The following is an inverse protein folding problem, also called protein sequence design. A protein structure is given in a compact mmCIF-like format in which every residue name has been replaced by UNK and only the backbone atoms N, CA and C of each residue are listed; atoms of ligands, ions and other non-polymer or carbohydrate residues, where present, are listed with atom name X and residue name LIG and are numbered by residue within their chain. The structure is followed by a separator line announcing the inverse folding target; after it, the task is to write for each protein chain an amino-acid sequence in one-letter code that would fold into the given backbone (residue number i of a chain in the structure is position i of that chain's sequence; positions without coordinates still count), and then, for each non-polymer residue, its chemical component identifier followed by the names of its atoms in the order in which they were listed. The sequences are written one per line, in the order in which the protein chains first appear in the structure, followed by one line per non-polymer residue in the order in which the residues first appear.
data_IF_986235688214
#
_entry.id   IF_986235688214
#
_cell.length_a   1.000
_cell.length_b   1.000
_cell.length_c   1.000
_cell.angle_alpha   90.00
_cell.angle_beta   90.00
_cell.angle_gamma   90.00
#
_symmetry.space_group_name_H-M   'P 1'
#
loop_
_entity.id
_entity.type
_entity.pdbx_description
1 polymer ?
#
# COMPACT_ATOMS: atom_id res chain seq x y z
N UNK A 1 32.33 20.12 -58.13
CA UNK A 1 31.65 20.00 -59.55
C UNK A 1 30.36 19.89 -59.53
N UNK A 2 29.25 20.22 -59.58
CA UNK A 2 28.59 21.64 -59.22
C UNK A 2 27.20 21.68 -58.61
N UNK A 3 26.67 22.33 -58.93
CA UNK A 3 25.61 22.75 -57.91
C UNK A 3 24.27 22.96 -58.71
N UNK A 4 23.42 22.78 -58.13
CA UNK A 4 22.00 23.29 -58.54
C UNK A 4 20.61 22.97 -57.11
N UNK A 5 20.56 23.55 -56.36
CA UNK A 5 19.31 24.57 -56.57
C UNK A 5 18.34 24.55 -57.24
N UNK A 6 16.85 24.41 -56.70
CA UNK A 6 15.96 25.24 -56.60
C UNK A 6 15.21 25.14 -55.48
N UNK A 7 14.22 26.30 -54.99
CA UNK A 7 13.71 26.79 -53.61
C UNK A 7 12.24 27.32 -54.64
N UNK A 8 11.32 27.23 -54.32
CA UNK A 8 9.60 28.24 -54.30
C UNK A 8 8.70 27.55 -53.36
N UNK A 9 8.36 28.29 -52.48
CA UNK A 9 7.20 29.68 -52.17
C UNK A 9 6.22 29.67 -52.24
N UNK A 10 5.78 30.23 -50.91
CA UNK A 10 4.31 30.53 -50.98
C UNK A 10 3.35 29.63 -51.04
N UNK A 11 2.57 29.82 -49.94
CA UNK A 11 1.71 31.18 -49.83
C UNK A 11 0.51 31.13 -48.43
N UNK A 12 0.41 32.36 -48.33
CA UNK A 12 0.02 32.91 -46.83
C UNK A 12 -1.64 32.98 -46.73
N UNK A 13 -2.55 33.36 -45.38
CA UNK A 13 -3.48 34.18 -44.79
C UNK A 13 -4.39 33.52 -44.02
N UNK A 14 -4.90 33.91 -43.13
CA UNK A 14 -5.17 34.84 -42.65
C UNK A 14 -6.56 35.06 -41.33
N UNK A 15 -6.17 35.92 -39.94
CA UNK A 15 -7.15 35.64 -39.03
C UNK A 15 -8.40 35.61 -39.28
N UNK A 16 -9.17 34.94 -38.24
CA UNK A 16 -10.44 35.64 -37.33
C UNK A 16 -10.33 35.64 -35.96
N UNK A 17 -10.45 37.02 -35.41
CA UNK A 17 -10.85 36.96 -33.96
C UNK A 17 -12.06 37.10 -33.78
N UNK A 18 -12.66 36.58 -33.00
CA UNK A 18 -14.62 37.12 -32.34
C UNK A 18 -14.56 36.85 -30.43
N UNK A 19 -14.30 38.09 -29.84
CA UNK A 19 -14.87 38.20 -28.86
C UNK A 19 -16.39 38.66 -28.78
N UNK A 20 -17.09 38.01 -27.94
CA UNK A 20 -18.35 38.85 -26.96
C UNK A 20 -19.06 38.26 -26.54
N UNK A 21 -18.98 37.94 -24.98
CA UNK A 21 -19.74 38.45 -23.88
C UNK A 21 -21.25 38.25 -23.97
N UNK A 22 -21.33 38.01 -22.00
CA UNK A 22 -22.99 37.72 -21.72
C UNK A 22 -22.58 37.06 -20.27
N UNK A 23 -22.66 37.61 -19.24
CA UNK A 23 -23.08 37.62 -17.76
C UNK A 23 -24.08 38.94 -17.78
N UNK A 24 -24.35 38.96 -16.59
CA UNK A 24 -24.58 38.41 -15.69
C UNK A 24 -26.27 37.84 -15.04
N UNK A 25 -26.04 37.10 -13.61
CA UNK A 25 -26.59 36.91 -12.53
C UNK A 25 -28.36 36.57 -12.76
N UNK A 26 -28.32 35.69 -11.70
CA UNK A 26 -29.98 35.78 -11.22
C UNK A 26 -29.39 34.68 -9.25
N UNK A 27 -30.12 35.85 -8.44
CA UNK A 27 -29.74 35.53 -6.85
C UNK A 27 -30.24 34.41 -6.63
N UNK A 28 -30.70 33.53 -5.62
CA UNK A 28 -31.04 32.12 -4.83
C UNK A 28 -32.24 32.70 -4.04
N UNK A 29 -32.80 31.25 -4.40
CA UNK A 29 -34.22 31.38 -3.51
C UNK A 29 -33.86 30.48 -2.33
N UNK A 30 -33.73 30.33 -1.02
CA UNK A 30 -34.58 29.81 0.61
C UNK A 30 -35.42 29.96 0.49
N UNK A 31 -36.14 29.11 1.00
CA UNK A 31 -37.30 29.26 2.21
C UNK A 31 -37.09 28.20 3.61
N UNK A 32 -36.86 28.99 4.35
CA UNK A 32 -36.87 28.42 5.83
C UNK A 32 -38.12 27.70 6.45
N UNK A 33 -37.59 26.67 7.10
CA UNK A 33 -38.22 26.08 8.38
C UNK A 33 -39.37 25.15 8.72
N UNK A 34 -39.25 24.28 9.26
CA UNK A 34 -40.19 24.12 10.45
C UNK A 34 -39.48 22.78 11.03
N UNK A 35 -39.27 22.59 12.35
CA UNK A 35 -38.96 21.23 13.34
C UNK A 35 -40.56 20.79 13.54
N UNK A 36 -40.71 19.40 13.34
CA UNK A 36 -41.68 18.88 14.54
C UNK A 36 -40.81 17.97 15.37
N UNK A 37 -40.44 17.93 16.57
CA UNK A 37 -40.12 17.36 18.07
C UNK A 37 -41.57 16.78 18.46
N UNK A 38 -41.64 15.11 18.90
CA UNK A 38 -42.06 14.77 19.75
C UNK A 38 -41.34 13.26 19.52
N UNK A 39 -41.24 12.86 20.80
CA UNK A 39 -40.52 12.03 22.10
C UNK A 39 -41.99 10.93 22.23
N UNK A 40 -41.17 9.41 22.10
CA UNK A 40 -41.79 8.55 23.37
C UNK A 40 -40.96 7.51 23.30
N UNK A 41 -40.88 7.71 24.57
CA UNK A 41 -40.41 6.13 25.29
C UNK A 41 -41.32 4.72 25.59
N UNK A 42 -40.33 3.92 25.81
CA UNK A 42 -40.62 2.76 26.62
C UNK A 42 -41.38 1.49 26.60
N UNK A 43 -40.40 -0.21 26.81
CA UNK A 43 -41.27 -0.87 27.88
C UNK A 43 -41.30 -2.15 27.04
N UNK A 44 -40.31 -2.78 27.31
CA UNK A 44 -40.59 -4.52 27.53
C UNK A 44 -41.62 -5.37 27.31
N UNK A 45 -41.88 -6.37 26.10
CA UNK A 45 -42.00 -7.60 27.03
C UNK A 45 -41.31 -8.59 26.49
N UNK A 46 -40.71 -9.79 27.12
CA UNK A 46 -40.17 -11.46 26.92
C UNK A 46 -41.15 -12.19 26.69
N UNK A 47 -41.42 -13.58 25.98
CA UNK A 47 -41.65 -14.46 26.07
C UNK A 47 -41.76 -15.72 25.31
N UNK A 48 -41.32 -16.47 25.62
CA UNK A 48 -41.19 -17.99 24.71
C UNK A 48 -41.00 -18.56 23.63
N UNK A 49 -39.40 -18.99 23.43
CA UNK A 49 -40.12 -20.69 23.02
C UNK A 49 -40.64 -21.07 21.87
N UNK A 50 -40.42 -21.83 20.57
CA UNK A 50 -40.69 -23.07 20.05
C UNK A 50 -39.30 -22.83 18.96
N UNK A 51 -38.75 -24.04 18.78
CA UNK A 51 -39.10 -25.16 18.58
C UNK A 51 -39.15 -25.64 17.11
N UNK A 52 -38.10 -25.69 16.15
CA UNK A 52 -37.64 -26.86 15.38
C UNK A 52 -38.57 -26.66 13.50
N UNK A 53 -37.27 -25.86 12.96
CA UNK A 53 -37.32 -26.61 11.56
C UNK A 53 -36.16 -26.78 10.78
N UNK A 54 -36.42 -27.80 10.18
CA UNK A 54 -34.94 -28.49 9.21
C UNK A 54 -34.91 -27.67 7.99
N UNK A 55 -33.49 -28.10 7.39
CA UNK A 55 -33.48 -27.06 6.38
C UNK A 55 -31.40 -26.86 6.71
N UNK A 56 -31.07 -27.24 5.90
CA UNK A 56 -29.90 -27.39 5.29
C UNK A 56 -28.81 -26.37 5.11
N UNK A 57 -27.80 -26.67 5.23
CA UNK A 57 -26.43 -25.73 4.45
C UNK A 57 -25.22 -26.48 4.94
N UNK A 58 -25.37 -27.31 3.76
CA UNK A 58 -23.57 -28.03 3.99
C UNK A 58 -22.99 -26.25 3.15
N UNK A 59 -22.27 -26.12 3.76
CA UNK A 59 -20.92 -25.23 2.73
C UNK A 59 -19.90 -24.26 4.13
N UNK A 60 -19.01 -25.37 5.04
CA UNK A 60 -18.16 -24.24 5.92
C UNK A 60 -17.14 -24.81 5.84
N UNK A 61 -16.04 -25.04 4.66
CA UNK A 61 -14.84 -25.87 5.14
C UNK A 61 -13.69 -25.16 4.55
N UNK A 62 -14.05 -23.61 4.21
CA UNK A 62 -12.88 -22.88 3.56
C UNK A 62 -11.98 -22.04 4.58
N UNK A 63 -12.32 -21.57 5.44
CA UNK A 63 -12.16 -20.33 6.06
C UNK A 63 -10.47 -21.07 6.70
N UNK A 64 -10.28 -21.98 7.34
CA UNK A 64 -8.76 -22.84 8.23
C UNK A 64 -7.56 -22.12 7.33
N UNK A 65 -7.93 -22.47 5.76
CA UNK A 65 -6.29 -22.06 5.55
C UNK A 65 -5.78 -20.86 4.92
N UNK A 66 -6.72 -19.62 4.90
CA UNK A 66 -6.43 -18.35 4.64
C UNK A 66 -6.27 -17.66 6.51
N UNK A 67 -6.54 -18.19 7.13
CA UNK A 67 -6.08 -17.74 8.99
C UNK A 67 -4.55 -17.68 8.92
N UNK A 68 -4.36 -19.17 8.46
CA UNK A 68 -3.01 -20.02 8.87
C UNK A 68 -1.87 -19.17 8.18
N UNK A 69 -2.12 -18.72 6.70
CA UNK A 69 -1.24 -18.43 5.93
C UNK A 69 -1.45 -16.86 5.87
N UNK A 70 -1.74 -16.31 6.51
CA UNK A 70 -1.90 -14.75 7.07
C UNK A 70 -1.08 -14.73 8.80
N UNK A 71 -0.81 -15.66 9.09
CA UNK A 71 -0.07 -16.32 10.64
C UNK A 71 1.13 -16.14 10.21
N UNK A 72 1.57 -17.24 9.37
CA UNK A 72 2.52 -17.55 8.43
C UNK A 72 3.61 -15.99 7.73
N UNK A 73 3.23 -15.48 7.04
CA UNK A 73 3.48 -14.30 6.27
C UNK A 73 3.91 -12.99 7.81
N UNK A 74 3.20 -13.49 8.90
CA UNK A 74 3.30 -12.75 10.41
C UNK A 74 4.71 -13.21 10.87
N UNK A 75 4.26 -14.55 10.84
CA UNK A 75 5.91 -15.37 11.80
C UNK A 75 7.71 -15.09 10.63
N UNK A 76 7.57 -14.97 9.31
CA UNK A 76 8.61 -14.48 8.90
C UNK A 76 8.78 -13.15 8.63
N UNK A 77 7.90 -11.78 9.02
CA UNK A 77 7.97 -10.71 9.52
C UNK A 77 9.05 -10.56 10.94
N UNK A 78 8.91 -10.88 11.40
CA UNK A 78 9.75 -11.03 13.12
C UNK A 78 11.09 -11.78 12.81
N UNK A 79 12.87 -10.89 12.92
CA UNK A 79 13.25 -11.90 12.63
C UNK A 79 13.76 -12.07 14.44
N UNK A 80 13.85 -13.00 14.24
CA UNK A 80 15.13 -13.69 16.16
C UNK A 80 14.22 -14.22 17.00
N UNK A 81 13.01 -15.00 17.43
CA UNK A 81 12.60 -15.49 17.93
C UNK A 81 12.32 -16.75 18.19
N UNK A 82 13.52 -17.70 17.68
CA UNK A 82 13.58 -19.15 17.73
C UNK A 82 14.65 -19.20 19.14
N UNK A 83 14.82 -20.20 19.60
CA UNK A 83 15.09 -20.29 21.27
C UNK A 83 16.50 -20.41 20.91
N UNK A 84 16.96 -21.60 19.72
CA UNK A 84 18.61 -22.58 19.24
C UNK A 84 19.34 -20.85 18.93
N UNK A 85 18.69 -19.67 18.90
CA UNK A 85 19.73 -18.32 18.05
C UNK A 85 20.87 -17.84 19.44
N UNK A 86 20.23 -17.87 20.53
CA UNK A 86 20.99 -17.32 21.43
C UNK A 86 21.91 -18.07 21.90
N UNK A 87 22.80 -19.05 21.78
CA UNK A 87 23.62 -20.17 22.05
C UNK A 87 24.96 -20.18 21.21
N UNK A 88 24.49 -19.02 20.02
CA UNK A 88 25.69 -18.92 18.69
C UNK A 88 26.72 -18.01 19.38
N UNK A 89 28.21 -18.97 19.59
CA UNK A 89 29.15 -17.71 19.93
C UNK A 89 28.99 -16.78 18.89
N UNK A 90 29.94 -15.22 19.11
CA UNK A 90 29.87 -14.18 18.66
C UNK A 90 30.82 -14.52 16.98
N UNK A 91 30.59 -13.58 16.20
CA UNK A 91 31.63 -13.80 14.93
C UNK A 91 32.76 -13.26 15.25
N UNK A 92 34.16 -14.26 14.61
CA UNK A 92 35.52 -13.81 15.20
C UNK A 92 35.73 -12.44 14.38
N UNK A 93 36.41 -10.94 14.53
CA UNK A 93 36.84 -9.71 14.74
C UNK A 93 37.25 -10.07 13.59
N UNK A 94 36.82 -9.28 11.93
CA UNK A 94 37.01 -8.93 10.78
C UNK A 94 38.36 -7.78 11.22
N UNK A 95 39.49 -8.30 11.00
CA UNK A 95 40.92 -7.60 10.54
C UNK A 95 40.19 -6.33 9.36
N UNK A 96 40.97 -5.10 9.75
CA UNK A 96 40.94 -4.26 8.75
C UNK A 96 41.44 -4.32 7.41
N UNK A 97 40.69 -3.80 6.31
CA UNK A 97 41.41 -4.70 5.14
C UNK A 97 40.50 -3.38 4.26
N UNK A 98 41.06 -2.06 4.22
CA UNK A 98 40.95 -1.10 2.94
C UNK A 98 40.76 -1.87 0.90
N UNK A 99 39.74 -2.36 0.81
CA UNK A 99 39.43 -2.12 -0.34
C UNK A 99 38.21 -1.39 -1.16
N UNK A 100 38.64 -0.04 -1.60
CA UNK A 100 38.38 0.27 -2.20
C UNK A 100 38.10 -0.08 -3.66
N UNK A 101 37.54 -1.20 -4.44
CA UNK A 101 37.69 -1.38 -5.23
C UNK A 101 36.20 -0.91 -5.92
N UNK A 102 36.18 0.38 -6.68
CA UNK A 102 35.33 0.34 -7.42
C UNK A 102 35.29 -0.51 -8.90
N UNK A 103 34.35 -1.21 -8.95
CA UNK A 103 34.34 -1.97 -9.90
C UNK A 103 32.93 -1.31 -10.84
N UNK A 104 33.73 -0.30 -12.01
CA UNK A 104 33.16 -0.02 -12.97
C UNK A 104 32.49 -1.02 -14.06
N UNK A 105 31.18 -1.51 -13.80
CA UNK A 105 30.45 -2.51 -14.60
C UNK A 105 30.53 -1.60 -15.83
N UNK A 106 31.01 -2.29 -16.92
CA UNK A 106 31.42 -1.80 -18.64
C UNK A 106 30.11 -2.11 -19.12
N UNK A 107 28.89 -1.47 -19.50
CA UNK A 107 27.75 -1.42 -20.52
C UNK A 107 26.17 -1.81 -19.51
N UNK A 108 26.52 -2.48 -17.27
CA UNK A 108 25.25 -2.52 -16.82
C UNK A 108 23.93 -1.23 -17.19
N UNK A 109 23.06 -1.90 -17.15
CA UNK A 109 22.07 -0.45 -16.22
C UNK A 109 21.99 -0.31 -15.25
N UNK A 110 22.90 0.70 -15.51
CA UNK A 110 23.01 1.21 -13.80
C UNK A 110 21.89 1.30 -12.60
N UNK A 111 22.11 0.33 -11.94
CA UNK A 111 21.38 0.36 -10.24
C UNK A 111 21.36 1.55 -9.67
N UNK A 112 20.16 2.66 -9.99
CA UNK A 112 20.14 3.25 -8.71
C UNK A 112 19.66 3.04 -7.33
N UNK A 113 20.06 3.71 -6.07
CA UNK A 113 19.29 3.56 -5.08
C UNK A 113 18.56 4.27 -4.19
N UNK A 114 17.09 4.66 -3.99
CA UNK A 114 16.17 5.60 -4.04
C UNK A 114 15.50 4.76 -2.53
N UNK A 115 16.33 6.39 -1.69
CA UNK A 115 15.62 6.26 -0.24
C UNK A 115 14.62 6.76 -0.30
N UNK A 116 13.63 6.52 0.64
CA UNK A 116 11.94 6.90 0.94
C UNK A 116 11.76 6.98 2.19
N UNK A 117 11.44 8.01 3.06
CA UNK A 117 10.95 8.10 4.38
C UNK A 117 9.51 7.78 4.05
N UNK A 118 8.66 6.36 4.83
CA UNK A 118 7.55 6.49 4.74
C UNK A 118 6.78 6.60 5.55
N UNK A 119 5.68 7.45 6.04
CA UNK A 119 4.80 8.19 7.01
C UNK A 119 4.24 6.76 6.69
N UNK A 120 3.64 6.17 7.92
CA UNK A 120 2.85 4.48 8.25
C UNK A 120 1.69 4.97 9.13
N UNK A 121 2.04 6.07 10.09
CA UNK A 121 1.07 6.64 10.76
C UNK A 121 1.27 7.99 11.24
N UNK A 122 0.49 8.87 11.43
CA UNK A 122 0.78 10.40 11.21
C UNK A 122 0.63 10.88 12.22
N UNK A 123 -0.72 9.91 13.78
CA UNK A 123 -0.73 10.42 14.61
C UNK A 123 0.46 9.80 15.94
N UNK A 124 0.68 8.55 15.40
CA UNK A 124 1.87 7.86 16.29
C UNK A 124 3.62 8.08 15.86
N UNK A 125 3.20 9.14 14.85
CA UNK A 125 4.87 9.82 14.04
C UNK A 125 5.57 8.59 14.12
N UNK A 126 4.75 7.48 13.08
CA UNK A 126 5.87 5.82 13.07
C UNK A 126 6.06 6.07 11.53
N UNK A 127 7.18 6.03 11.66
CA UNK A 127 8.22 6.60 10.12
C UNK A 127 9.14 4.91 9.80
N UNK A 128 9.07 4.51 8.56
CA UNK A 128 9.98 3.68 8.50
C UNK A 128 10.85 4.04 7.37
N UNK A 129 12.51 4.06 7.29
CA UNK A 129 13.15 4.16 6.17
C UNK A 129 13.17 3.33 5.28
N UNK A 130 12.98 3.42 4.13
CA UNK A 130 13.48 2.20 2.99
C UNK A 130 14.01 2.46 1.97
N UNK A 131 15.17 1.46 1.51
CA UNK A 131 15.93 1.68 0.59
C UNK A 131 15.82 0.86 -1.02
N UNK A 132 15.22 1.70 -1.94
CA UNK A 132 14.94 0.49 -3.34
C UNK A 132 15.81 0.65 -4.12
N UNK A 133 16.78 -0.44 -4.67
CA UNK A 133 17.49 -0.31 -6.22
C UNK A 133 16.16 -0.23 -7.11
N UNK A 134 16.49 0.28 -7.95
CA UNK A 134 15.63 0.72 -9.34
C UNK A 134 16.19 0.62 -10.27
N UNK A 135 15.89 -0.16 -11.08
CA UNK A 135 16.37 -0.44 -12.88
C UNK A 135 16.96 0.88 -13.42
N UNK A 136 16.61 1.68 -13.10
CA UNK A 136 16.28 3.14 -13.86
C UNK A 136 16.24 4.75 -13.00
N UNK A 137 17.46 5.47 -13.07
CA UNK A 137 17.41 6.73 -13.00
C UNK A 137 16.26 7.91 -13.08
N UNK A 138 15.41 7.25 -14.29
CA UNK A 138 14.29 7.90 -14.66
C UNK A 138 12.93 7.34 -13.47
N UNK A 139 13.42 5.90 -13.48
CA UNK A 139 12.00 5.76 -11.83
C UNK A 139 12.00 6.20 -10.85
N UNK A 140 10.83 6.64 -10.48
CA UNK A 140 10.52 7.31 -9.38
C UNK A 140 9.52 6.41 -8.30
N UNK A 141 10.36 6.73 -6.95
CA UNK A 141 9.23 5.71 -5.74
C UNK A 141 7.60 6.71 -5.72
N UNK A 142 6.69 6.52 -5.50
CA UNK A 142 5.11 7.25 -5.17
C UNK A 142 5.01 6.47 -4.09
N UNK A 143 4.37 7.33 -3.15
CA UNK A 143 4.26 6.56 -1.62
C UNK A 143 2.43 7.09 -2.08
N UNK A 144 1.67 6.22 -1.38
CA UNK A 144 -0.06 6.56 -1.73
C UNK A 144 -0.43 6.12 -0.53
N UNK A 145 -1.93 6.85 0.23
CA UNK A 145 -2.26 6.55 1.25
C UNK A 145 -3.60 6.58 0.55
N UNK A 146 -4.16 4.82 0.72
CA UNK A 146 -5.88 4.66 0.35
C UNK A 146 -6.48 3.81 1.84
N UNK A 147 -7.41 4.67 1.84
CA UNK A 147 -8.69 3.82 2.73
C UNK A 147 -9.67 2.80 2.63
N UNK A 148 -9.42 1.40 3.23
CA UNK A 148 -10.01 0.20 2.74
C UNK A 148 -11.42 0.63 2.36
N UNK A 149 -12.32 -0.67 1.20
CA UNK A 149 -11.24 -1.01 0.30
C UNK A 149 -10.12 -0.11 -0.89
N UNK A 150 -9.48 -0.82 -0.95
CA UNK A 150 -8.45 -0.03 -1.66
C UNK A 150 -8.68 -0.33 -2.99
N UNK A 151 -9.45 -1.16 -4.02
CA UNK A 151 -9.94 -1.14 -5.35
C UNK A 151 -8.74 -1.50 -6.38
N UNK A 152 -7.42 -1.91 -6.37
CA UNK A 152 -6.20 -2.42 -6.57
C UNK A 152 -6.55 -3.70 -7.20
N UNK A 153 -5.96 -4.21 -8.32
CA UNK A 153 -5.70 -5.62 -8.72
C UNK A 153 -4.36 -5.68 -9.18
N UNK A 154 -3.81 -6.51 -8.30
CA UNK A 154 -2.43 -6.89 -8.42
C UNK A 154 -2.36 -8.18 -9.11
N UNK A 155 -0.92 -8.20 -10.10
CA UNK A 155 -0.33 -9.44 -10.29
C UNK A 155 1.12 -9.46 -10.52
N UNK A 156 0.98 -11.39 -10.59
CA UNK A 156 2.45 -11.05 -10.67
C UNK A 156 3.24 -11.57 -12.21
N UNK A 157 3.98 -10.46 -12.27
CA UNK A 157 4.96 -10.50 -13.60
C UNK A 157 6.47 -11.77 -13.00
N UNK A 158 5.92 -12.80 -13.50
CA UNK A 158 7.25 -13.58 -13.51
C UNK A 158 8.47 -14.10 -14.14
N UNK A 159 8.15 -13.29 -15.03
CA UNK A 159 9.23 -12.90 -16.24
C UNK A 159 10.56 -11.90 -15.12
N UNK A 160 10.00 -10.57 -14.83
CA UNK A 160 10.47 -9.99 -14.18
C UNK A 160 10.94 -10.08 -12.24
N UNK A 161 10.08 -10.82 -12.15
CA UNK A 161 9.96 -11.19 -10.50
C UNK A 161 9.67 -10.36 -9.67
N UNK A 162 8.12 -9.77 -10.03
CA UNK A 162 7.65 -8.15 -9.62
C UNK A 162 5.91 -8.55 -9.53
N UNK A 163 5.72 -7.71 -8.97
CA UNK A 163 4.09 -7.42 -8.02
C UNK A 163 3.72 -6.08 -8.97
N UNK A 164 2.81 -6.08 -9.71
CA UNK A 164 2.39 -5.17 -10.74
C UNK A 164 0.88 -4.73 -10.43
N UNK A 165 0.64 -3.42 -10.50
CA UNK A 165 -0.27 -2.65 -10.84
C UNK A 165 -1.58 -2.85 -12.18
N UNK A 166 -2.03 -4.28 -12.31
CA UNK A 166 -2.95 -4.62 -13.25
C UNK A 166 -3.95 -3.66 -13.60
N UNK A 167 -4.75 -3.28 -12.76
CA UNK A 167 -5.76 -2.45 -12.71
C UNK A 167 -6.08 -1.86 -11.11
N UNK A 168 -6.68 -0.79 -12.10
CA UNK A 168 -7.36 0.54 -10.71
C UNK A 168 -8.84 0.58 -11.28
N UNK A 169 -9.45 0.49 -9.84
CA UNK A 169 -11.02 0.09 -10.42
C UNK A 169 -11.51 1.29 -10.31
N UNK A 170 -12.59 1.58 -11.11
CA UNK A 170 -12.73 2.93 -11.59
C UNK A 170 -14.01 3.43 -10.33
N UNK A 171 -14.27 4.23 -9.82
CA UNK A 171 -15.00 4.67 -8.77
C UNK A 171 -14.53 4.10 -7.46
N UNK A 172 -13.61 3.55 -7.13
CA UNK A 172 -12.69 2.91 -5.78
C UNK A 172 -11.90 3.70 -5.39
N UNK A 173 -11.64 3.23 -4.26
CA UNK A 173 -10.66 4.68 -3.35
C UNK A 173 -9.57 4.81 -3.79
N UNK A 174 -8.83 3.89 -4.72
CA UNK A 174 -7.38 4.20 -5.27
C UNK A 174 -7.73 5.10 -6.29
N UNK A 175 -8.53 4.78 -7.06
CA UNK A 175 -9.13 5.74 -8.35
C UNK A 175 -9.08 6.65 -8.08
N UNK A 176 -10.19 7.59 -6.31
CA UNK A 176 -10.48 8.55 -6.07
C UNK A 176 -9.18 9.45 -5.30
N UNK A 177 -8.49 8.77 -4.55
CA UNK A 177 -6.84 8.80 -3.93
C UNK A 177 -5.87 9.53 -5.03
N UNK A 178 -6.41 8.97 -6.02
CA UNK A 178 -5.00 9.01 -7.68
C UNK A 178 -3.47 8.46 -6.96
N UNK A 179 -2.62 8.51 -7.64
CA UNK A 179 -1.37 8.77 -7.96
C UNK A 179 -1.00 7.30 -8.16
N UNK A 180 -1.78 6.01 -8.08
CA UNK A 180 -1.52 4.89 -8.57
C UNK A 180 -1.92 5.06 -10.17
N UNK A 181 -0.83 4.13 -11.02
CA UNK A 181 -1.35 3.56 -12.21
C UNK A 181 -1.20 2.38 -12.62
N UNK A 182 -1.34 2.02 -13.81
CA UNK A 182 -1.17 0.56 -13.90
C UNK A 182 0.42 0.49 -14.47
N UNK A 183 0.88 -0.30 -14.57
CA UNK A 183 2.15 -0.93 -14.40
C UNK A 183 2.98 -0.41 -13.35
N UNK A 184 2.29 0.63 -12.69
CA UNK A 184 3.48 0.43 -11.56
C UNK A 184 4.35 -0.57 -10.70
N UNK A 185 5.43 -0.97 -10.12
CA UNK A 185 6.03 -2.14 -9.27
C UNK A 185 5.79 -1.93 -8.32
N UNK A 186 4.80 -2.54 -7.09
CA UNK A 186 5.15 -2.74 -5.89
C UNK A 186 6.19 -2.89 -4.69
N UNK A 187 6.81 -2.10 -3.77
CA UNK A 187 8.02 -2.04 -3.59
C UNK A 187 7.88 -2.42 -1.84
N UNK A 188 6.69 -1.83 -1.35
CA UNK A 188 6.42 -1.81 -0.21
C UNK A 188 4.57 -1.86 0.32
N UNK A 189 4.27 -2.27 0.91
CA UNK A 189 2.94 -1.69 1.82
C UNK A 189 3.09 -1.90 3.30
N UNK A 190 1.87 -0.92 3.72
CA UNK A 190 1.74 -1.16 5.54
C UNK A 190 1.33 -2.44 5.87
N UNK A 191 1.56 -3.17 6.77
CA UNK A 191 1.20 -3.78 7.45
C UNK A 191 0.55 -3.79 8.79
N UNK A 192 -0.05 -4.85 9.60
CA UNK A 192 -0.42 -4.69 10.38
C UNK A 192 0.09 -6.02 11.75
N UNK A 193 0.90 -5.72 12.45
CA UNK A 193 1.60 -7.08 13.37
C UNK A 193 0.78 -7.25 14.71
N UNK A 194 0.10 -7.98 15.43
CA UNK A 194 -0.18 -7.81 16.95
C UNK A 194 0.63 -8.03 17.75
N UNK A 195 0.89 -7.08 18.93
CA UNK A 195 1.61 -6.12 20.17
C UNK A 195 0.96 -6.21 20.80
N UNK A 196 1.31 -6.81 21.89
CA UNK A 196 0.95 -6.35 23.30
C UNK A 196 1.34 -4.96 23.82
N UNK A 197 0.64 -4.24 24.11
CA UNK A 197 0.85 -2.70 24.69
C UNK A 197 0.74 -2.62 25.59
N UNK A 198 1.87 -2.09 26.54
CA UNK A 198 1.86 -1.94 28.07
C UNK A 198 2.26 -0.61 28.74
N UNK A 199 0.87 -0.10 28.63
CA UNK A 199 1.04 1.09 29.24
C UNK A 199 1.60 1.46 30.30
N UNK A 200 2.97 2.53 30.57
CA UNK A 200 3.78 2.28 31.74
C UNK A 200 3.32 2.17 33.24
N UNK A 201 2.16 2.73 33.38
CA UNK A 201 1.71 2.35 35.06
C UNK A 201 1.05 0.96 35.18
N UNK A 202 1.09 0.40 34.50
CA UNK A 202 0.59 -1.25 34.24
C UNK A 202 1.77 -1.79 34.94
N UNK A 203 3.31 -1.81 34.46
CA UNK A 203 4.40 -2.02 34.16
C UNK A 203 4.93 -2.09 35.87
N UNK A 204 4.60 -1.30 36.61
CA UNK A 204 5.08 -1.09 38.26
C UNK A 204 3.78 -1.63 39.09
N UNK A 205 2.56 -1.96 38.42
CA UNK A 205 1.44 -2.85 39.42
C UNK A 205 1.04 -4.05 38.79
N UNK A 206 1.90 -5.01 38.23
CA UNK A 206 1.77 -6.20 37.69
C UNK A 206 0.50 -6.27 36.38
N UNK A 207 0.19 -5.10 36.24
CA UNK A 207 -0.78 -5.21 35.16
C UNK A 207 -1.00 -5.77 33.87
N UNK A 208 -1.76 -7.06 33.94
CA UNK A 208 -1.79 -7.18 32.33
C UNK A 208 -1.45 -6.45 30.83
N UNK A 209 -0.47 -7.04 29.72
CA UNK A 209 -0.95 -5.85 28.55
C UNK A 209 -1.71 -6.02 27.67
N UNK A 210 -2.15 -5.25 27.27
CA UNK A 210 -3.12 -5.11 26.42
C UNK A 210 -2.71 -5.59 24.76
N UNK A 211 -3.88 -6.95 23.88
CA UNK A 211 -3.44 -6.33 22.84
C UNK A 211 -3.84 -5.54 22.00
N UNK A 212 -3.23 -5.38 21.08
CA UNK A 212 -3.14 -4.53 19.91
C UNK A 212 -2.38 -4.59 18.77
N UNK A 213 -2.15 -3.66 18.05
CA UNK A 213 -1.33 -3.28 16.56
C UNK A 213 -0.42 -2.82 16.45
N UNK A 214 0.61 -2.91 15.75
CA UNK A 214 1.67 -2.34 15.61
C UNK A 214 1.82 -2.27 14.15
N UNK A 215 1.91 -0.48 13.57
CA UNK A 215 2.35 -0.84 11.75
C UNK A 215 3.72 -0.67 11.52
N UNK A 216 3.50 -1.55 10.57
CA UNK A 216 5.15 -1.80 10.07
C UNK A 216 5.32 -1.39 8.34
N UNK A 217 6.08 -1.13 8.03
CA UNK A 217 6.36 -1.13 6.55
C UNK A 217 6.71 -3.00 5.81
N UNK A 218 6.13 -3.69 5.04
CA UNK A 218 6.30 -4.93 4.53
C UNK A 218 7.11 -4.56 3.03
N UNK A 219 7.94 -4.49 3.16
CA UNK A 219 9.09 -4.48 1.89
C UNK A 219 8.85 -5.79 1.23
N UNK A 220 8.83 -5.62 -0.31
CA UNK A 220 8.35 -6.94 -1.30
C UNK A 220 9.58 -6.81 -1.92
N UNK A 221 10.24 -8.13 -2.18
CA UNK A 221 11.45 -8.46 -2.99
C UNK A 221 10.99 -8.24 -3.97
N UNK A 222 12.22 -8.07 -4.85
CA UNK A 222 12.20 -8.00 -6.73
C UNK A 222 13.06 -8.65 -7.32
N UNK A 223 12.78 -9.11 -8.33
CA UNK A 223 14.14 -9.79 -9.81
C UNK A 223 14.70 -11.07 -8.61
N UNK A 224 15.22 -11.37 -8.65
CA UNK A 224 16.18 -12.94 -8.24
C UNK A 224 16.03 -13.19 -6.47
N UNK A 225 15.44 -11.86 -6.43
CA UNK A 225 15.22 -12.25 -4.20
C UNK A 225 13.52 -12.67 -4.65
N UNK A 226 13.01 -12.41 -5.35
CA UNK A 226 11.27 -12.46 -5.80
C UNK A 226 11.55 -13.66 -5.58
N UNK A 227 10.05 -15.06 -4.79
CA UNK A 227 10.12 -16.34 -5.27
C UNK A 227 8.52 -16.17 -5.35
N UNK A 228 7.73 -16.61 -6.27
CA UNK A 228 6.86 -16.82 -6.72
C UNK A 228 5.52 -17.27 -5.78
N UNK A 229 4.39 -16.99 -5.25
CA UNK A 229 3.43 -17.24 -4.59
C UNK A 229 3.74 -16.89 -3.34
N UNK A 230 5.05 -17.47 -2.90
CA UNK A 230 5.53 -16.74 -1.25
C UNK A 230 5.09 -15.54 -0.58
N UNK A 231 5.50 -14.51 -1.90
CA UNK A 231 5.84 -13.08 -2.02
C UNK A 231 4.21 -12.40 -2.27
N UNK A 232 3.71 -13.10 -3.41
CA UNK A 232 2.65 -12.52 -4.01
C UNK A 232 1.58 -12.47 -2.75
N UNK A 233 1.32 -14.03 -1.80
CA UNK A 233 0.54 -14.12 -0.99
C UNK A 233 0.81 -13.59 0.57
N UNK A 234 2.08 -13.46 0.79
CA UNK A 234 2.39 -12.38 2.04
C UNK A 234 2.05 -10.77 1.58
N UNK A 235 2.48 -10.14 0.95
CA UNK A 235 2.15 -9.06 0.08
C UNK A 235 0.88 -8.61 0.29
N UNK A 236 -0.03 -9.74 -0.20
CA UNK A 236 -2.18 -9.73 0.18
C UNK A 236 -2.47 -9.54 0.93
N UNK A 237 -1.42 -10.64 1.83
CA UNK A 237 -1.38 -10.86 3.29
C UNK A 237 -1.59 -9.26 4.36
N UNK A 238 -0.19 -9.11 3.72
CA UNK A 238 -0.07 -7.70 4.08
C UNK A 238 -0.82 -6.54 3.95
N UNK A 239 -1.59 -5.96 2.94
CA UNK A 239 -2.51 -4.76 2.73
C UNK A 239 -3.94 -5.95 3.45
N UNK A 240 -4.35 -6.68 3.51
CA UNK A 240 -5.50 -7.34 3.90
C UNK A 240 -5.24 -6.84 5.73
N UNK A 241 -4.27 -6.97 6.48
CA UNK A 241 -4.17 -6.80 7.23
C UNK A 241 -4.30 -5.46 8.16
N UNK A 242 -4.33 -4.43 6.90
CA UNK A 242 -4.93 -3.21 7.88
C UNK A 242 -6.30 -2.99 8.04
N UNK A 243 -7.14 -3.36 7.30
CA UNK A 243 -8.85 -3.40 6.80
C UNK A 243 -9.02 -4.78 8.53
N UNK A 244 -8.59 -5.91 8.67
CA UNK A 244 -8.27 -6.50 9.89
C UNK A 244 -7.67 -5.93 11.19
N UNK A 245 -7.25 -5.43 11.60
CA UNK A 245 -6.97 -4.75 12.84
C UNK A 245 -7.85 -3.17 12.79
N UNK A 246 -8.49 -2.98 12.18
CA UNK A 246 -9.51 -2.39 12.31
C UNK A 246 -9.85 -0.97 11.36
N UNK A 247 -9.86 -1.40 10.36
CA UNK A 247 -10.25 -0.68 8.86
C UNK A 247 -9.11 0.29 8.58
N UNK A 248 -7.71 0.39 8.96
CA UNK A 248 -6.59 1.17 8.98
C UNK A 248 -6.27 1.56 7.49
N UNK A 249 -6.08 2.88 6.95
CA UNK A 249 -5.74 3.25 5.55
C UNK A 249 -4.40 2.44 5.14
N UNK A 250 -4.58 1.75 4.32
CA UNK A 250 -3.23 1.23 3.33
C UNK A 250 -2.36 2.13 2.72
N UNK A 251 -0.95 1.90 3.45
CA UNK A 251 -0.08 2.69 2.21
C UNK A 251 1.08 1.95 1.64
N UNK A 252 0.84 2.39 0.52
CA UNK A 252 1.57 1.80 -0.73
C UNK A 252 2.72 2.37 -1.41
N UNK A 253 3.93 1.87 -1.65
CA UNK A 253 5.12 2.28 -2.38
C UNK A 253 5.07 1.65 -3.58
N UNK A 254 4.97 2.85 -4.23
CA UNK A 254 5.25 1.84 -5.70
C UNK A 254 6.58 2.55 -6.62
N UNK A 255 6.93 1.90 -7.62
CA UNK A 255 8.01 2.04 -8.55
C UNK A 255 7.39 2.75 -10.00
N UNK A 256 7.07 3.80 -10.25
CA UNK A 256 6.89 4.08 -11.41
C UNK A 256 7.89 4.34 -12.31
N UNK A 257 8.06 2.97 -13.34
CA UNK A 257 8.92 3.61 -14.71
C UNK A 257 8.32 4.53 -15.57
N UNK A 258 9.13 5.38 -15.87
CA UNK A 258 9.00 6.24 -16.86
C UNK A 258 9.39 5.06 -18.28
N UNK A 259 7.98 4.62 -19.22
CA UNK A 259 8.67 4.45 -20.73
C UNK A 259 8.86 5.70 -21.73
#
# INVERSE_FOLDING_TARGET
MERATTAAAGCSRTALAARTRGAPATTPRTPTRTPARTRRATRRRAVSSQKGDRGDDDDDRADGNASRDALRALDKLVPGTTADEARREPPPERADGDDASTSRDEGGIGIVRREVVVELDAEDANVAMASFAVRSASARIVQVTIPPPVGIAFEEDDDDGEIVVAEVVEGSNAAAVGGVAVGDVLRATSAMIPEMKYPMGNLFLGGVGRPGFRRVLFTIPVGEAYAPGATFDDAMGAIFSNKKAGDFDVVLVLERRMR
#
